data_IF_981304862513
#
_entry.id   IF_981304862513
#
_cell.length_a   1.000
_cell.length_b   1.000
_cell.length_c   1.000
_cell.angle_alpha   90.00
_cell.angle_beta   90.00
_cell.angle_gamma   90.00
#
_symmetry.space_group_name_H-M   'P 1'
#
loop_
_entity.id
_entity.type
_entity.pdbx_description
1 polymer ?
#
# COMPACT_ATOMS: atom_id res chain seq x y z
N UNK A 1 -12.40 12.79 15.70
CA UNK A 1 -12.15 12.06 14.46
C UNK A 1 -10.89 11.46 14.57
N UNK A 2 -10.68 9.88 14.60
CA UNK A 2 -9.93 9.23 14.45
C UNK A 2 -10.07 7.84 12.93
N UNK A 3 -8.29 8.50 12.15
CA UNK A 3 -8.22 7.96 11.21
C UNK A 3 -6.93 6.62 11.52
N UNK A 4 -7.48 5.82 10.70
CA UNK A 4 -6.14 4.41 10.91
C UNK A 4 -5.03 4.25 9.60
N UNK A 5 -4.53 4.19 9.58
CA UNK A 5 -3.52 4.23 8.62
C UNK A 5 -2.62 2.52 8.74
N UNK A 6 -3.40 1.98 7.36
CA UNK A 6 -2.63 0.63 7.35
C UNK A 6 -1.31 0.94 6.27
N UNK A 7 -0.12 -0.01 7.31
CA UNK A 7 1.26 0.54 6.35
C UNK A 7 1.80 -0.77 6.50
N UNK A 8 2.32 -1.58 5.22
CA UNK A 8 3.02 -2.96 5.49
C UNK A 8 4.90 -2.33 4.95
N UNK A 9 5.59 -3.02 5.75
CA UNK A 9 6.99 -3.31 5.69
C UNK A 9 7.04 -4.33 4.03
N UNK A 10 7.58 -3.77 3.08
CA UNK A 10 8.09 -4.74 2.06
C UNK A 10 9.06 -4.93 1.56
N UNK A 11 9.66 -6.25 0.66
CA UNK A 11 11.51 -6.49 0.06
C UNK A 11 11.27 -4.58 -0.91
N UNK A 12 12.61 -4.74 -0.82
CA UNK A 12 12.71 -3.37 -1.84
C UNK A 12 12.47 -3.53 -3.28
N UNK A 13 11.42 -3.09 -4.01
CA UNK A 13 10.73 -3.08 -4.73
C UNK A 13 11.46 -2.55 -5.96
N UNK A 14 12.92 -1.19 -5.85
CA UNK A 14 13.62 -1.13 -6.94
C UNK A 14 14.74 -1.77 -6.92
N UNK A 15 14.93 -3.29 -6.38
CA UNK A 15 16.27 -4.43 -6.34
C UNK A 15 15.71 -5.22 -7.62
N UNK A 16 16.64 -5.48 -8.36
CA UNK A 16 16.23 -6.40 -9.58
C UNK A 16 15.91 -7.87 -9.14
N UNK A 17 15.43 -8.46 -9.65
CA UNK A 17 14.46 -9.95 -9.38
C UNK A 17 15.88 -10.95 -9.01
N UNK A 18 16.89 -10.81 -9.77
CA UNK A 18 18.06 -11.75 -9.59
C UNK A 18 18.51 -11.76 -8.39
N UNK A 19 18.52 -10.23 -7.68
CA UNK A 19 19.44 -10.47 -6.59
C UNK A 19 18.36 -10.93 -5.49
N UNK A 20 17.42 -11.59 -5.66
CA UNK A 20 16.76 -11.87 -4.20
C UNK A 20 17.19 -13.68 -4.49
N UNK A 21 17.08 -14.39 -3.35
CA UNK A 21 17.50 -15.92 -2.85
C UNK A 21 16.02 -16.67 -2.48
N UNK A 22 15.39 -17.22 -3.33
CA UNK A 22 14.70 -18.45 -2.90
C UNK A 22 15.10 -19.34 -1.98
N UNK A 23 14.18 -19.37 -0.75
CA UNK A 23 14.31 -20.26 0.12
C UNK A 23 12.71 -20.68 0.81
N UNK A 24 12.56 -22.18 1.10
CA UNK A 24 11.45 -22.57 1.80
C UNK A 24 10.35 -21.43 0.78
N UNK A 25 10.33 -21.69 -0.19
CA UNK A 25 9.24 -21.10 -1.21
C UNK A 25 8.91 -19.49 -0.62
N UNK A 26 10.09 -18.94 -0.08
CA UNK A 26 9.75 -17.33 0.10
C UNK A 26 11.32 -16.65 -0.89
N UNK A 27 11.18 -15.48 -1.24
CA UNK A 27 12.15 -14.50 -1.60
C UNK A 27 12.60 -13.68 -0.78
N UNK A 28 13.75 -14.01 -0.44
CA UNK A 28 14.70 -13.16 0.27
C UNK A 28 15.40 -12.36 -0.12
N UNK A 29 15.23 -10.83 0.45
CA UNK A 29 15.85 -9.98 0.00
C UNK A 29 17.54 -9.70 0.46
N UNK A 30 18.39 -9.33 0.27
CA UNK A 30 19.80 -9.02 0.48
C UNK A 30 19.80 -7.71 1.19
N UNK A 31 18.58 -6.87 0.70
CA UNK A 31 18.93 -5.29 0.88
C UNK A 31 17.65 -4.95 2.27
N UNK A 32 17.80 -4.03 2.56
CA UNK A 32 17.02 -2.69 3.37
C UNK A 32 15.01 -3.53 3.05
N UNK A 33 14.47 -3.67 3.89
CA UNK A 33 13.07 -3.35 3.43
C UNK A 33 12.39 -2.14 3.99
N UNK A 34 11.18 -1.60 3.04
CA UNK A 34 11.20 -0.62 2.94
C UNK A 34 9.54 -0.46 3.37
N UNK A 35 8.98 0.98 3.11
CA UNK A 35 7.49 0.96 3.30
C UNK A 35 7.01 0.91 1.74
N UNK A 36 5.60 -0.05 1.71
CA UNK A 36 4.86 0.02 0.51
C UNK A 36 4.38 1.31 0.22
N UNK A 37 5.29 1.99 -1.29
CA UNK A 37 4.67 3.00 -2.18
C UNK A 37 3.58 3.83 -1.87
N UNK A 38 2.25 2.57 -2.36
CA UNK A 38 1.03 3.55 -1.92
C UNK A 38 0.51 3.84 -0.70
N UNK A 39 1.39 2.95 0.61
CA UNK A 39 0.85 3.01 2.11
C UNK A 39 1.75 4.67 2.58
N UNK A 40 2.72 4.75 1.94
CA UNK A 40 3.79 5.96 1.88
C UNK A 40 2.15 7.47 1.68
N UNK A 41 1.65 7.02 0.05
CA UNK A 41 0.49 7.92 0.14
C UNK A 41 -0.80 8.30 0.59
N UNK A 42 -1.28 7.03 1.61
CA UNK A 42 -2.04 7.17 2.36
C UNK A 42 -1.48 7.49 3.53
N UNK A 43 -0.20 7.65 4.04
CA UNK A 43 -0.06 7.98 5.64
C UNK A 43 0.09 9.60 5.04
N UNK A 44 0.76 10.30 3.94
CA UNK A 44 0.84 11.60 3.50
C UNK A 44 -1.05 12.45 3.69
N UNK A 45 -2.31 11.57 2.78
CA UNK A 45 -3.36 11.29 2.73
C UNK A 45 -3.75 11.68 3.62
N UNK A 46 -3.71 10.91 5.17
CA UNK A 46 -4.18 11.29 6.40
C UNK A 46 -3.44 12.00 7.14
N UNK A 47 -2.35 12.66 6.87
CA UNK A 47 -1.60 14.22 7.45
C UNK A 47 -2.03 14.91 6.96
N UNK A 48 -2.85 15.16 5.88
CA UNK A 48 -3.21 16.33 5.23
C UNK A 48 -4.60 16.56 5.79
N UNK A 49 -5.17 15.07 6.01
CA UNK A 49 -6.60 15.00 6.65
C UNK A 49 -6.46 15.84 8.16
N UNK A 50 -5.45 15.00 9.08
CA UNK A 50 -5.04 15.83 10.48
C UNK A 50 -4.17 17.23 10.32
N UNK A 51 -4.14 17.73 9.73
CA UNK A 51 -3.32 19.51 9.48
C UNK A 51 -4.67 20.22 9.13
N UNK A 52 -5.63 19.71 8.57
CA UNK A 52 -7.12 20.44 7.85
C UNK A 52 -7.89 20.28 8.72
N UNK A 53 -8.25 19.12 9.53
CA UNK A 53 -9.61 18.36 10.77
C UNK A 53 -9.14 18.53 12.30
N UNK A 54 -7.60 18.44 12.13
CA UNK A 54 -7.24 18.22 14.02
C UNK A 54 -7.57 16.56 13.93
N UNK A 55 -7.54 15.71 13.14
CA UNK A 55 -7.62 14.60 13.55
C UNK A 55 -6.43 13.69 14.22
N UNK A 56 -7.16 12.72 15.02
CA UNK A 56 -5.23 12.05 15.31
C UNK A 56 -5.59 10.86 14.29
N UNK A 57 -3.99 10.60 14.36
CA UNK A 57 -3.76 9.55 13.14
C UNK A 57 -3.08 8.32 14.26
N UNK A 58 -3.43 6.87 13.99
CA UNK A 58 -3.14 5.15 14.46
C UNK A 58 -2.22 4.92 12.92
N UNK A 59 -1.14 4.35 13.17
CA UNK A 59 -0.21 3.67 12.21
C UNK A 59 -0.63 2.10 12.60
N UNK A 60 -1.06 1.53 11.89
CA UNK A 60 -1.44 -0.10 11.85
C UNK A 60 -0.90 -0.88 11.38
N UNK A 61 -0.12 -1.91 11.22
CA UNK A 61 0.51 -2.98 10.66
C UNK A 61 0.42 -4.23 11.11
N UNK A 62 1.00 -5.08 10.41
CA UNK A 62 0.76 -6.58 10.58
C UNK A 62 2.20 -6.97 9.97
N UNK A 63 2.84 -7.32 11.12
CA UNK A 63 4.42 -8.12 10.04
C UNK A 63 5.04 -8.23 11.89
N UNK A 64 6.88 -8.25 11.42
CA UNK A 64 7.66 -9.09 12.09
C UNK A 64 7.86 -7.63 12.99
N UNK A 65 8.87 -8.01 14.43
CA UNK A 65 9.34 -6.68 15.05
C UNK A 65 10.51 -5.95 14.60
N UNK A 66 11.00 -6.62 13.63
CA UNK A 66 12.41 -6.01 12.90
C UNK A 66 11.78 -5.23 11.88
N UNK A 67 10.07 -4.84 11.33
CA UNK A 67 9.77 -4.11 10.63
C UNK A 67 9.48 -2.60 11.57
N UNK A 68 9.64 -3.07 12.62
CA UNK A 68 9.35 -1.19 13.43
C UNK A 68 9.89 -0.17 13.09
N UNK A 69 12.11 -0.03 12.48
CA UNK A 69 12.58 0.80 12.25
C UNK A 69 11.71 1.51 11.15
N UNK A 70 11.48 0.92 10.22
CA UNK A 70 10.69 0.90 9.04
C UNK A 70 9.76 2.22 9.58
N UNK A 71 8.39 0.92 10.24
CA UNK A 71 7.25 1.57 10.48
C UNK A 71 7.36 3.30 11.63
N UNK A 72 8.75 3.22 12.10
CA UNK A 72 8.85 4.56 12.50
C UNK A 72 8.92 5.60 11.67
N UNK A 73 8.86 5.50 10.07
CA UNK A 73 8.75 6.46 9.09
C UNK A 73 7.45 7.27 9.08
N UNK A 74 6.29 5.96 9.11
CA UNK A 74 5.32 6.76 9.01
C UNK A 74 4.66 7.74 10.11
N UNK A 75 5.05 6.98 11.59
CA UNK A 75 5.18 8.16 12.51
C UNK A 75 5.97 9.38 12.34
N UNK A 76 6.78 9.20 12.25
CA UNK A 76 7.92 10.93 11.63
C UNK A 76 7.56 11.55 10.77
N UNK A 77 6.26 11.36 9.48
CA UNK A 77 5.39 11.85 8.62
C UNK A 77 4.45 12.65 9.10
N UNK A 78 4.06 12.02 10.61
CA UNK A 78 2.89 12.83 11.05
C UNK A 78 1.84 11.67 11.79
N UNK A 79 2.06 10.34 11.88
CA UNK A 79 1.53 9.24 12.78
C UNK A 79 1.50 9.84 14.25
N UNK A 80 0.87 9.73 15.11
CA UNK A 80 0.42 9.85 16.32
C UNK A 80 0.92 8.11 17.11
N UNK A 81 0.15 7.21 17.03
CA UNK A 81 0.57 6.27 17.47
C UNK A 81 1.27 5.08 16.51
N UNK A 82 1.96 4.02 16.82
CA UNK A 82 1.82 3.03 16.09
C UNK A 82 2.05 1.76 16.90
N UNK A 83 0.64 1.04 16.47
CA UNK A 83 0.55 -0.36 16.55
C UNK A 83 1.11 -1.17 15.66
N UNK A 84 1.76 -2.61 16.16
CA UNK A 84 1.99 -3.56 15.23
C UNK A 84 1.22 -4.75 15.98
N UNK A 85 0.97 -5.73 14.86
CA UNK A 85 -0.01 -7.01 15.33
C UNK A 85 1.51 -7.81 14.73
N UNK A 86 1.96 -8.49 15.97
CA UNK A 86 3.39 -9.84 15.27
C UNK A 86 2.68 -10.82 14.49
N UNK A 87 3.09 -11.09 13.55
CA UNK A 87 2.79 -12.31 12.81
C UNK A 87 3.86 -12.02 11.57
N UNK A 88 3.42 -13.58 11.20
CA UNK A 88 4.36 -13.95 10.26
C UNK A 88 3.45 -14.31 8.53
N UNK A 89 2.20 -13.97 8.63
CA UNK A 89 1.17 -14.87 7.93
C UNK A 89 1.22 -13.92 6.57
N UNK A 90 1.51 -14.86 5.33
CA UNK A 90 1.14 -13.99 3.99
C UNK A 90 -0.85 -14.16 3.54
N UNK A 91 -1.72 -15.33 4.54
CA UNK A 91 -2.98 -15.02 4.10
C UNK A 91 -3.63 -14.21 4.32
N UNK A 92 -4.21 -13.25 3.07
CA UNK A 92 -5.06 -11.70 3.16
C UNK A 92 -5.87 -12.23 4.69
N UNK A 93 -7.00 -13.54 4.38
CA UNK A 93 -7.68 -13.53 5.66
C UNK A 93 -7.21 -13.76 6.84
N UNK A 94 -5.86 -13.96 7.14
CA UNK A 94 -5.55 -14.19 8.98
C UNK A 94 -5.05 -13.07 8.93
N UNK A 95 -4.11 -12.15 7.68
CA UNK A 95 -3.93 -10.62 7.81
C UNK A 95 -4.88 -9.81 8.28
N UNK A 96 -6.16 -10.02 7.92
CA UNK A 96 -7.37 -8.78 7.93
C UNK A 96 -8.06 -9.22 9.02
N UNK A 97 -8.19 -10.28 9.82
CA UNK A 97 -8.94 -10.77 10.98
C UNK A 97 -7.76 -10.23 12.16
N UNK A 98 -6.70 -10.33 12.18
CA UNK A 98 -5.47 -9.62 12.95
C UNK A 98 -5.28 -7.97 13.10
N UNK A 99 -5.90 -7.66 12.09
CA UNK A 99 -6.03 -6.00 11.71
C UNK A 99 -7.17 -5.59 12.27
N UNK A 100 -8.24 -6.18 12.11
CA UNK A 100 -9.20 -6.06 12.73
C UNK A 100 -9.44 -5.98 14.06
N UNK A 101 -9.20 -7.28 14.53
CA UNK A 101 -8.77 -7.26 16.35
C UNK A 101 -8.02 -5.95 16.78
N UNK A 102 -6.91 -5.63 16.31
CA UNK A 102 -6.39 -4.54 16.26
C UNK A 102 -6.67 -3.12 16.41
N UNK A 103 -8.41 -3.26 15.37
CA UNK A 103 -8.99 -1.97 15.34
C UNK A 103 -10.20 -1.88 16.49
N UNK A 104 -10.51 -3.06 16.84
CA UNK A 104 -11.71 -3.14 17.60
C UNK A 104 -11.17 -3.07 19.03
N UNK A 105 -10.04 -2.60 19.49
CA UNK A 105 -9.66 -1.93 20.64
C UNK A 105 -9.47 -0.50 20.50
N UNK A 106 -9.30 0.13 19.15
CA UNK A 106 -9.69 1.42 19.06
C UNK A 106 -11.34 2.33 19.48
N UNK A 107 -11.01 3.27 19.85
CA UNK A 107 -12.61 3.87 19.57
C UNK A 107 -12.63 5.11 18.76
N UNK A 108 -13.74 5.05 18.42
CA UNK A 108 -14.28 6.03 17.23
C UNK A 108 -13.55 6.07 16.05
N UNK A 109 -13.09 5.09 15.29
CA UNK A 109 -12.80 5.32 14.05
C UNK A 109 -13.63 5.43 13.10
N UNK A 110 -13.05 6.60 12.63
CA UNK A 110 -14.04 7.56 11.57
C UNK A 110 -13.56 6.80 10.05
N UNK A 111 -11.99 6.45 9.66
CA UNK A 111 -11.71 6.12 8.19
C UNK A 111 -10.74 4.76 8.79
N UNK A 112 -10.35 4.06 7.66
CA UNK A 112 -9.56 3.25 7.63
C UNK A 112 -8.92 3.57 6.25
N UNK A 113 -7.39 4.17 6.20
CA UNK A 113 -6.53 4.59 4.90
C UNK A 113 -5.55 3.21 4.73
N UNK A 114 -5.50 2.61 3.55
CA UNK A 114 -4.54 1.25 2.92
C UNK A 114 -3.82 2.39 1.55
N UNK A 115 -2.61 1.80 0.98
CA UNK A 115 -2.21 1.99 0.06
C UNK A 115 -3.22 1.14 -0.83
N UNK A 116 -3.11 1.54 -2.33
CA UNK A 116 -3.75 0.25 -3.56
C UNK A 116 -3.75 -0.90 -3.00
N UNK A 117 -2.38 -1.31 -2.99
CA UNK A 117 -1.74 -2.94 -3.33
C UNK A 117 -0.64 -2.61 -2.39
N UNK A 118 0.27 -3.49 -2.07
CA UNK A 118 1.35 -4.19 -1.51
C UNK A 118 2.04 -4.46 -2.58
N UNK A 119 3.93 -4.07 -2.72
CA UNK A 119 4.62 -4.10 -4.04
C UNK A 119 4.87 -5.19 -3.74
N UNK A 120 4.98 -6.21 -2.87
CA UNK A 120 5.20 -7.83 -2.77
C UNK A 120 4.45 -8.31 -3.50
N UNK A 121 3.39 -8.34 -2.93
CA UNK A 121 2.22 -8.75 -3.96
C UNK A 121 1.16 -8.86 -4.46
N UNK A 122 1.22 -7.66 -4.73
CA UNK A 122 0.31 -7.20 -5.28
C UNK A 122 -1.45 -7.31 -5.82
N UNK A 123 -1.63 -8.33 -4.64
CA UNK A 123 -2.98 -8.54 -4.42
C UNK A 123 -4.18 -7.75 -4.05
N UNK A 124 -4.06 -6.44 -3.51
CA UNK A 124 -5.21 -5.13 -3.11
C UNK A 124 -6.24 -5.78 -2.58
N UNK A 125 -6.17 -6.76 -1.47
CA UNK A 125 -7.67 -7.46 -1.15
C UNK A 125 -7.96 -7.35 0.39
N UNK A 126 -6.61 -7.60 0.82
CA UNK A 126 -6.53 -7.04 2.68
C UNK A 126 -8.13 -6.12 3.11
N UNK A 127 -7.59 -5.06 2.41
CA UNK A 127 -8.29 -3.91 3.04
C UNK A 127 -9.94 -3.84 2.65
N UNK A 128 -9.79 -4.82 1.44
CA UNK A 128 -11.62 -4.82 1.32
C UNK A 128 -11.86 -5.56 1.88
N UNK A 129 -11.13 -7.38 2.42
CA UNK A 129 -11.77 -8.27 3.59
C UNK A 129 -11.81 -7.15 4.94
N UNK A 130 -11.41 -6.77 5.48
CA UNK A 130 -11.10 -5.76 6.77
C UNK A 130 -12.44 -4.76 6.70
N UNK A 131 -12.88 -3.97 5.41
CA UNK A 131 -14.23 -3.66 5.09
C UNK A 131 -15.27 -4.10 5.73
N UNK A 132 -15.34 -5.79 4.43
CA UNK A 132 -16.37 -6.47 5.15
C UNK A 132 -16.21 -7.01 6.84
N UNK A 133 -15.23 -7.42 7.27
CA UNK A 133 -15.22 -7.86 8.66
C UNK A 133 -15.85 -6.56 9.53
N UNK A 134 -15.62 -5.17 9.43
CA UNK A 134 -15.85 -4.63 10.12
C UNK A 134 -17.14 -3.57 10.07
N UNK A 135 -18.13 -4.41 8.88
CA UNK A 135 -19.20 -3.68 8.31
C UNK A 135 -18.86 -2.35 8.21
N UNK A 136 -18.08 -2.37 7.23
CA UNK A 136 -17.37 -0.57 6.97
C UNK A 136 -17.58 -0.35 5.45
N UNK A 137 -17.99 0.67 4.71
CA UNK A 137 -18.14 1.08 3.13
C UNK A 137 -16.69 1.14 2.67
N UNK A 138 -16.08 0.43 1.35
CA UNK A 138 -15.36 0.13 0.81
C UNK A 138 -15.13 0.58 -0.17
N UNK A 139 -14.32 1.65 -0.32
CA UNK A 139 -14.22 2.42 -1.75
C UNK A 139 -12.66 2.88 -2.11
N UNK A 140 -12.12 2.10 -3.57
CA UNK A 140 -10.91 1.83 -3.83
C UNK A 140 -10.62 2.95 -4.96
N UNK A 141 -9.17 2.83 -5.10
CA UNK A 141 -8.38 3.92 -5.81
C UNK A 141 -9.01 5.24 -4.89
N UNK A 142 -8.70 5.92 -4.43
CA UNK A 142 -9.13 7.53 -3.89
C UNK A 142 -7.96 8.32 -3.95
N UNK A 143 -7.75 8.92 -4.95
CA UNK A 143 -6.91 9.78 -4.74
C UNK A 143 -7.33 11.19 -4.38
N UNK A 144 -8.18 11.56 -3.51
CA UNK A 144 -8.66 13.01 -2.49
C UNK A 144 -9.60 12.49 -1.94
N UNK A 145 -9.15 13.13 -0.70
CA UNK A 145 -10.11 13.18 0.15
C UNK A 145 -10.66 14.34 0.74
N UNK A 146 -11.78 14.83 1.06
CA UNK A 146 -12.25 15.63 1.84
C UNK A 146 -13.73 15.68 2.72
N UNK A 147 -13.89 16.97 2.88
CA UNK A 147 -15.30 16.90 4.09
C UNK A 147 -15.99 17.86 3.83
N UNK A 148 -17.05 17.66 3.45
CA UNK A 148 -17.98 18.77 3.23
C UNK A 148 -19.45 18.39 4.09
N UNK A 149 -20.27 19.49 4.57
CA UNK A 149 -21.64 19.11 5.25
C UNK A 149 -21.68 18.14 5.92
N UNK A 150 -20.70 17.79 6.85
CA UNK A 150 -20.50 16.78 7.78
C UNK A 150 -20.40 15.02 6.87
N UNK A 151 -20.16 15.09 5.80
CA UNK A 151 -20.05 13.63 4.93
C UNK A 151 -18.72 13.81 4.45
N UNK A 152 -18.06 12.72 4.12
CA UNK A 152 -17.05 12.23 3.48
C UNK A 152 -17.45 12.68 2.35
N UNK A 153 -15.99 13.42 1.23
CA UNK A 153 -15.97 13.61 -0.09
C UNK A 153 -14.98 13.37 -0.63
N UNK A 154 -14.80 12.21 -1.62
CA UNK A 154 -13.62 11.43 -2.16
C UNK A 154 -13.69 11.81 -3.93
N UNK A 155 -12.81 12.15 -4.22
CA UNK A 155 -12.28 11.30 -6.11
C UNK A 155 -11.76 10.49 -5.66
N UNK A 156 -12.62 9.08 -6.54
CA UNK A 156 -11.96 8.39 -7.14
C UNK A 156 -11.74 8.05 -8.36
N UNK A 157 -10.41 7.20 -8.89
CA UNK A 157 -10.18 6.94 -10.22
C UNK A 157 -10.95 5.79 -10.95
N UNK A 158 -11.04 5.89 -11.44
CA UNK A 158 -11.36 5.22 -12.62
C UNK A 158 -10.98 4.18 -14.13
N UNK A 159 -10.83 3.35 -14.67
CA UNK A 159 -10.68 2.95 -15.66
C UNK A 159 -10.62 4.19 -17.01
N UNK A 160 -11.96 4.58 -16.80
CA UNK A 160 -12.48 5.84 -17.51
C UNK A 160 -12.39 7.44 -16.88
N UNK A 161 -11.89 7.89 -15.98
CA UNK A 161 -12.09 9.28 -15.37
C UNK A 161 -11.46 8.96 -14.19
N UNK A 162 -12.30 9.96 -13.81
CA UNK A 162 -12.78 9.73 -11.85
C UNK A 162 -14.02 10.25 -11.84
N UNK A 163 -14.31 10.06 -10.87
CA UNK A 163 -15.86 10.25 -10.58
C UNK A 163 -15.35 11.02 -8.84
N UNK A 164 -16.65 11.69 -8.22
CA UNK A 164 -16.78 12.44 -6.76
C UNK A 164 -17.90 11.74 -6.45
N UNK A 165 -17.64 11.24 -5.01
CA UNK A 165 -18.62 10.23 -4.31
C UNK A 165 -18.71 11.09 -2.98
N UNK A 166 -19.63 11.24 -2.35
CA UNK A 166 -20.25 11.54 -1.14
C UNK A 166 -20.92 10.40 -0.44
N UNK A 167 -20.45 10.43 0.72
CA UNK A 167 -20.66 9.31 1.81
C UNK A 167 -20.73 9.68 2.87
N UNK A 168 -22.06 9.02 4.13
CA UNK A 168 -21.33 9.19 5.72
C UNK A 168 -21.25 7.85 6.23
N UNK A 169 -20.72 7.69 7.73
CA UNK A 169 -20.42 6.71 8.60
C UNK A 169 -18.71 6.35 7.82
N UNK A 170 -18.28 4.91 8.71
CA UNK A 170 -17.00 4.65 8.71
C UNK A 170 -16.84 3.97 7.30
N UNK A 171 -15.83 4.28 7.07
CA UNK A 171 -15.08 3.66 5.56
C UNK A 171 -13.87 2.85 5.60
N UNK A 172 -12.96 2.13 4.88
CA UNK A 172 -12.10 1.57 4.44
C UNK A 172 -11.99 2.12 2.61
N UNK A 173 -10.53 3.03 2.93
CA UNK A 173 -10.66 3.74 1.74
C UNK A 173 -8.81 3.22 1.24
N UNK A 174 -8.82 2.80 -0.28
CA UNK A 174 -7.73 2.32 -0.56
C UNK A 174 -7.25 4.00 -1.41
N UNK A 175 -5.42 3.92 -1.02
CA UNK A 175 -5.67 5.53 -1.76
C UNK A 175 -4.58 4.78 -2.68
N UNK A 176 -4.19 5.72 -3.88
CA UNK A 176 -3.59 5.68 -5.08
C UNK A 176 -2.89 6.76 -5.32
N UNK A 177 -1.17 6.48 -5.93
CA UNK A 177 -0.47 7.49 -6.27
C UNK A 177 -1.05 8.58 -7.00
N UNK A 178 -1.02 9.75 -7.07
CA UNK A 178 -1.13 11.05 -7.32
C UNK A 178 -0.55 12.77 -6.92
N UNK A 179 -0.38 13.37 -7.99
CA UNK A 179 0.50 14.43 -7.45
C UNK A 179 0.51 14.99 -6.04
N UNK A 180 -1.12 15.02 -5.69
CA UNK A 180 -1.51 15.56 -4.51
C UNK A 180 -1.01 15.14 -3.41
N UNK A 181 -0.90 13.85 -2.95
CA UNK A 181 -0.57 12.80 -2.23
C UNK A 181 0.85 12.32 -1.99
N UNK A 182 2.14 12.81 -2.77
CA UNK A 182 3.14 12.87 -2.63
C UNK A 182 3.65 12.36 -1.66
N UNK A 183 4.44 11.68 -1.36
CA UNK A 183 4.75 11.29 -0.07
C UNK A 183 5.62 12.61 1.02
N UNK A 184 5.38 13.37 1.98
CA UNK A 184 6.40 13.97 2.33
C UNK A 184 7.79 13.45 3.00
N UNK A 185 9.11 13.99 3.21
CA UNK A 185 10.06 13.99 3.66
C UNK A 185 10.03 14.57 5.11
N UNK A 186 10.30 13.37 6.01
CA UNK A 186 10.10 13.50 7.68
C UNK A 186 11.47 14.79 7.87
N UNK A 187 11.35 15.54 8.80
CA UNK A 187 12.20 16.45 9.09
C UNK A 187 13.24 15.81 10.25
N UNK A 188 15.18 16.09 9.86
CA UNK A 188 15.47 15.10 11.36
C UNK A 188 14.86 15.10 12.91
N UNK A 189 14.16 16.41 13.40
CA UNK A 189 13.43 16.44 14.23
C UNK A 189 12.46 15.35 14.46
N UNK A 190 11.57 15.13 13.34
CA UNK A 190 10.57 14.45 13.64
C UNK A 190 11.02 12.98 13.88
N UNK A 191 12.02 12.40 12.56
CA UNK A 191 12.47 11.13 12.92
C UNK A 191 13.16 11.06 14.33
N UNK A 192 14.08 12.10 15.03
CA UNK A 192 14.48 11.69 16.36
C UNK A 192 13.06 11.18 17.46
N UNK A 193 12.10 12.12 17.15
CA UNK A 193 10.79 12.45 18.20
C UNK A 193 9.79 11.32 18.25
N UNK A 194 9.83 10.67 16.72
CA UNK A 194 9.88 9.35 15.96
C UNK A 194 10.29 8.04 16.99
N UNK A 195 11.83 7.82 17.17
CA UNK A 195 12.55 6.57 17.76
C UNK A 195 12.24 6.72 18.88
N UNK A 196 11.19 7.79 20.03
CA UNK A 196 11.17 7.73 21.49
C UNK A 196 9.34 7.46 21.51
N UNK A 197 8.67 7.40 20.96
CA UNK A 197 7.37 6.89 20.68
C UNK A 197 7.37 5.06 21.00
N UNK A 198 5.84 5.22 21.97
CA UNK A 198 6.40 3.68 22.01
C UNK A 198 5.22 3.10 21.54
N UNK A 199 5.59 1.79 21.00
CA UNK A 199 5.06 0.80 20.11
C UNK A 199 4.06 -0.23 20.79
N UNK A 200 2.69 0.05 20.12
CA UNK A 200 2.12 -1.05 20.71
C UNK A 200 1.74 -2.12 20.16
N UNK A 201 2.21 -3.23 20.75
CA UNK A 201 2.66 -4.58 20.04
C UNK A 201 1.47 -5.47 20.40
N UNK A 202 0.59 -6.31 19.39
CA UNK A 202 -0.25 -6.87 19.75
C UNK A 202 0.45 -8.28 18.92
N UNK A 203 0.20 -9.34 19.88
CA UNK A 203 -0.36 -10.99 19.65
C UNK A 203 -0.85 -10.86 18.72
N UNK A 204 -0.72 -11.75 17.55
CA UNK A 204 -1.39 -12.36 16.52
C UNK A 204 -2.44 -13.54 17.07
N UNK A 205 -3.34 -13.09 15.97
CA UNK A 205 -4.81 -14.52 16.83
C UNK A 205 -4.59 -15.35 15.62
N UNK A 206 -5.26 -16.93 15.94
CA UNK A 206 -5.86 -17.70 14.88
C UNK A 206 -6.58 -17.15 13.79
N UNK A 207 -6.96 -16.97 12.54
CA UNK A 207 -7.36 -16.51 11.78
C UNK A 207 -8.06 -17.87 10.80
N UNK A 208 -8.77 -17.54 10.31
CA UNK A 208 -8.97 -18.91 9.10
C UNK A 208 -8.30 -18.65 7.80
N UNK A 209 -7.75 -19.30 7.80
CA UNK A 209 -7.05 -19.43 7.01
C UNK A 209 -7.47 -19.39 5.06
N UNK A 210 -7.30 -19.45 4.07
CA UNK A 210 -8.08 -19.28 2.92
C UNK A 210 -7.44 -20.96 2.46
N UNK A 211 -8.42 -21.47 1.72
CA UNK A 211 -8.59 -23.09 1.33
C UNK A 211 -7.84 -22.88 0.16
N UNK A 212 -6.36 -22.09 -0.01
CA UNK A 212 -5.35 -22.16 -1.02
C UNK A 212 -4.43 -22.65 -0.39
N UNK A 213 -3.67 -23.72 -1.83
CA UNK A 213 -2.23 -24.28 -0.67
C UNK A 213 -1.39 -23.29 -1.92
N UNK A 214 -0.14 -22.64 -1.38
CA UNK A 214 0.99 -22.56 -2.31
C UNK A 214 1.98 -24.03 -2.35
N UNK A 215 2.02 -24.25 -4.11
CA UNK A 215 2.45 -25.43 -4.30
C UNK A 215 3.92 -25.09 -4.37
N UNK A 216 4.18 -24.08 -5.35
CA UNK A 216 5.70 -23.34 -5.30
C UNK A 216 5.81 -21.96 -5.82
N UNK A 217 6.78 -21.79 -5.71
CA UNK A 217 7.57 -20.18 -5.99
C UNK A 217 8.52 -20.48 -6.71
N UNK A 218 8.98 -19.78 -7.92
CA UNK A 218 10.12 -19.86 -8.55
C UNK A 218 10.47 -18.33 -8.90
N UNK A 219 11.78 -18.33 -9.13
CA UNK A 219 11.58 -17.08 -9.98
C UNK A 219 11.75 -17.26 -11.81
N UNK A 220 10.99 -15.97 -11.79
CA UNK A 220 10.60 -15.94 -13.57
C UNK A 220 12.00 -15.94 -14.62
N UNK A 221 12.09 -17.04 -15.14
CA UNK A 221 13.38 -16.50 -16.22
C UNK A 221 12.46 -16.02 -17.30
N UNK A 222 12.91 -14.74 -17.45
CA UNK A 222 11.66 -13.65 -18.72
C UNK A 222 13.55 -13.61 -19.44
N UNK A 223 13.18 -14.36 -20.95
CA UNK A 223 13.99 -14.17 -21.63
C UNK A 223 13.56 -12.91 -22.61
N UNK A 224 13.95 -11.74 -22.53
CA UNK A 224 13.58 -10.59 -23.13
C UNK A 224 14.36 -10.51 -24.46
N UNK A 225 13.44 -10.81 -25.96
CA UNK A 225 13.92 -11.12 -26.84
C UNK A 225 13.80 -8.95 -27.67
N UNK A 226 15.04 -8.12 -27.22
CA UNK A 226 15.37 -6.78 -28.06
C UNK A 226 15.52 -6.71 -28.93
N UNK A 227 14.56 -6.49 -29.76
CA UNK A 227 15.09 -5.58 -31.40
C UNK A 227 15.02 -4.27 -31.67
N UNK A 228 16.52 -4.19 -31.99
CA UNK A 228 16.84 -2.66 -32.57
C UNK A 228 16.56 -2.15 -33.88
N UNK A 229 15.77 -1.05 -34.12
CA UNK A 229 15.29 -0.65 -35.49
C UNK A 229 16.56 0.36 -35.37
N UNK A 230 17.59 0.00 -36.41
CA UNK A 230 18.46 1.56 -36.35
C UNK A 230 17.67 2.11 -37.40
N UNK A 231 17.99 3.64 -36.67
CA UNK A 231 17.50 5.03 -37.57
C UNK A 231 18.47 6.30 -37.54
N UNK A 232 19.70 5.49 -37.52
CA UNK A 232 21.11 6.65 -37.89
C UNK A 232 20.77 7.47 -39.03
N UNK A 233 19.90 6.99 -39.98
CA UNK A 233 20.25 7.61 -41.29
C UNK A 233 18.87 8.64 -41.78
N UNK A 234 17.06 7.81 -41.31
CA UNK A 234 15.89 8.06 -41.81
C UNK A 234 15.24 7.56 -40.14
N UNK A 235 14.88 8.46 -39.52
CA UNK A 235 13.95 8.11 -38.44
C UNK A 235 12.76 7.76 -39.28
N UNK A 236 12.09 8.69 -40.11
CA UNK A 236 11.22 8.09 -40.72
C UNK A 236 10.50 6.81 -41.22
N UNK A 237 11.73 6.09 -41.86
CA UNK A 237 12.29 4.73 -42.36
C UNK A 237 11.90 3.37 -41.15
N UNK A 238 12.70 4.19 -40.07
CA UNK A 238 12.75 3.65 -38.57
C UNK A 238 11.25 3.30 -38.35
N UNK A 239 10.52 4.48 -38.17
CA UNK A 239 9.20 4.27 -37.17
C UNK A 239 8.24 3.38 -38.44
N UNK A 240 8.50 3.53 -39.76
CA UNK A 240 7.48 2.86 -40.49
C UNK A 240 7.71 1.06 -40.48
N UNK A 241 8.58 0.87 -39.73
CA UNK A 241 9.46 -0.34 -39.59
C UNK A 241 9.21 -0.98 -38.66
N UNK A 242 9.15 0.08 -37.62
CA UNK A 242 8.29 -0.36 -36.26
C UNK A 242 6.57 -0.53 -36.09
N UNK A 243 6.31 0.51 -37.16
CA UNK A 243 4.74 0.63 -37.37
C UNK A 243 4.00 -0.75 -38.20
N UNK A 244 4.65 -1.11 -39.41
CA UNK A 244 4.63 -2.60 -39.77
C UNK A 244 4.92 -4.28 -38.81
N UNK A 245 6.09 -4.31 -37.98
CA UNK A 245 5.97 -4.68 -36.90
C UNK A 245 4.99 -4.93 -36.01
N UNK A 246 4.35 -3.79 -35.59
CA UNK A 246 3.20 -4.03 -34.53
C UNK A 246 2.25 -4.23 -35.19
N UNK A 247 1.91 -3.56 -36.58
CA UNK A 247 0.92 -4.61 -36.78
C UNK A 247 0.55 -5.87 -37.06
N UNK A 248 1.98 -6.80 -37.69
CA UNK A 248 2.31 -8.05 -38.32
C UNK A 248 1.92 -8.79 -36.99
N UNK A 249 2.05 -7.87 -35.33
CA UNK A 249 1.97 -8.69 -33.94
C UNK A 249 0.61 -8.49 -33.68
N UNK A 250 -0.09 -7.94 -34.21
CA UNK A 250 -1.35 -7.30 -33.65
C UNK A 250 -1.32 -6.43 -32.60
N UNK A 251 -0.13 -5.64 -32.02
CA UNK A 251 -0.44 -5.19 -30.88
C UNK A 251 -1.37 -3.64 -31.51
N UNK A 252 -1.45 -3.17 -32.28
CA UNK A 252 -2.39 -2.16 -33.22
C UNK A 252 -2.87 -2.05 -34.50
#
# INVERSE_FOLDING_TARGET
>A
MHIVILAKVVPDYEVPANDFELSNNRAHERYKRMMGLYDENAIESGVQLKEKYSASLTILSYGGKDDIPVLRKAVAMGGEKLSLVVGDSDDPNVIAANLKMAIDKLEDVDLILAGQQSADMDRGVVHGMLAEMLEFAFIPQIAKIDREDGQWKVIQNTESGSRELKFGGNAVLSITSVPENVPRIPTVKSIFAAKKKPVNELAEIEGNTMPIDEVSVDIPQIESVCEFIPAEDDIAEAAKILLRKLREERYI
#
